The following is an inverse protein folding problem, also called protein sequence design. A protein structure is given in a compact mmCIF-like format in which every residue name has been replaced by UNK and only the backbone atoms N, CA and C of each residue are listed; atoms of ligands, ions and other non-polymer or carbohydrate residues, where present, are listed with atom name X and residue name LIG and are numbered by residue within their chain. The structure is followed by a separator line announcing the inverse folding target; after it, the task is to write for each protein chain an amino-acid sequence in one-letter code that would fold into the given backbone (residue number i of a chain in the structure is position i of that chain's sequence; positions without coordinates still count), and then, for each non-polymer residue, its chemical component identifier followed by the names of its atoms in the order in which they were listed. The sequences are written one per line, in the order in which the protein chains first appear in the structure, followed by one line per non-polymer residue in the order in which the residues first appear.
data_IF_254307257620
#
_entry.id   IF_254307257620
#
_cell.length_a   1.000
_cell.length_b   1.000
_cell.length_c   1.000
_cell.angle_alpha   90.00
_cell.angle_beta   90.00
_cell.angle_gamma   90.00
#
_symmetry.space_group_name_H-M   'P 1'
#
loop_
_entity.id
_entity.type
_entity.pdbx_description
1 polymer ?
#
# COMPACT_ATOMS: atom_id res chain seq x y z
N UNK A 1 11.37 20.63 -10.83
CA UNK A 1 10.87 19.90 -11.45
C UNK A 1 9.31 20.08 -11.58
N UNK A 2 8.35 20.45 -12.52
CA UNK A 2 7.28 20.99 -12.33
C UNK A 2 6.23 20.33 -11.21
N UNK A 3 5.58 20.64 -10.54
CA UNK A 3 4.64 20.22 -9.53
C UNK A 3 3.21 19.99 -10.41
N UNK A 4 2.36 18.74 -10.18
CA UNK A 4 1.17 19.22 -10.61
C UNK A 4 0.09 18.57 -9.41
N UNK A 5 -1.07 19.83 -9.28
CA UNK A 5 -2.18 19.54 -8.80
C UNK A 5 -2.70 18.37 -9.11
N UNK A 6 -3.57 17.44 -8.01
CA UNK A 6 -4.50 16.45 -8.83
C UNK A 6 -5.79 17.35 -8.78
N UNK A 7 -6.51 16.71 -9.97
CA UNK A 7 -7.91 16.96 -9.79
C UNK A 7 -8.80 17.14 -9.37
N UNK A 8 -8.88 15.76 -8.26
CA UNK A 8 -9.61 15.32 -6.75
C UNK A 8 -9.43 16.24 -5.62
N UNK A 9 -8.06 16.42 -5.61
CA UNK A 9 -7.57 16.99 -4.11
C UNK A 9 -6.67 18.26 -4.75
N UNK A 10 -6.92 18.86 -3.46
CA UNK A 10 -5.73 20.39 -3.65
C UNK A 10 -3.88 19.50 -3.31
N UNK A 11 -3.54 18.42 -3.69
CA UNK A 11 -2.18 17.92 -3.34
C UNK A 11 -1.07 18.55 -4.21
N UNK A 12 -0.16 18.30 -4.23
CA UNK A 12 0.81 18.85 -5.36
C UNK A 12 1.42 17.48 -5.19
N UNK A 13 1.63 16.94 -6.48
CA UNK A 13 2.67 15.42 -6.73
C UNK A 13 3.68 16.18 -7.88
N UNK A 14 4.90 15.67 -8.15
CA UNK A 14 5.67 15.45 -9.34
C UNK A 14 5.11 14.78 -10.04
N UNK A 15 5.04 14.95 -11.45
CA UNK A 15 4.28 14.21 -12.38
C UNK A 15 4.12 12.79 -12.75
N UNK A 16 5.07 12.06 -12.24
CA UNK A 16 5.30 10.65 -12.12
C UNK A 16 5.19 9.71 -10.88
N UNK A 17 4.34 10.88 -9.73
CA UNK A 17 3.71 10.62 -8.54
C UNK A 17 2.13 10.11 -8.94
N UNK A 18 1.59 11.52 -9.53
CA UNK A 18 0.62 12.14 -9.99
C UNK A 18 -0.38 11.01 -10.26
N UNK A 19 -0.01 10.55 -10.90
CA UNK A 19 -0.86 9.31 -11.40
C UNK A 19 -1.31 8.08 -10.86
N UNK A 20 -0.34 7.61 -9.96
CA UNK A 20 -0.34 6.94 -8.46
C UNK A 20 -0.66 6.91 -7.55
N UNK A 21 -1.07 8.41 -7.16
CA UNK A 21 -1.94 9.00 -6.23
C UNK A 21 -3.43 9.12 -6.59
N UNK A 22 -3.55 9.55 -8.02
CA UNK A 22 -4.89 8.92 -8.51
C UNK A 22 -5.74 7.69 -8.44
N UNK A 23 -4.58 6.84 -8.48
CA UNK A 23 -5.07 5.75 -9.19
C UNK A 23 -5.56 4.86 -7.40
N UNK A 24 -4.14 5.69 -6.29
CA UNK A 24 -4.27 5.17 -4.48
C UNK A 24 -5.77 5.48 -4.34
N UNK A 25 -6.19 7.11 -4.23
CA UNK A 25 -7.08 7.50 -3.66
C UNK A 25 -8.30 7.88 -4.30
N UNK A 26 -7.82 7.74 -5.46
CA UNK A 26 -9.56 8.70 -6.60
C UNK A 26 -9.99 7.29 -6.81
N UNK A 27 -9.45 5.97 -7.50
CA UNK A 27 -9.73 5.46 -8.24
C UNK A 27 -10.39 4.16 -7.38
N UNK A 28 -12.03 3.92 -7.42
CA UNK A 28 -12.36 3.01 -6.61
C UNK A 28 -12.03 1.67 -6.79
N UNK A 29 -11.87 1.31 -8.20
CA UNK A 29 -11.37 0.27 -8.85
C UNK A 29 -9.88 -0.47 -8.65
N UNK A 30 -9.77 0.22 -7.07
CA UNK A 30 -8.26 -0.44 -7.49
C UNK A 30 -8.34 -2.10 -6.56
N UNK A 31 -6.94 -2.82 -6.72
CA UNK A 31 -7.56 -4.08 -6.93
C UNK A 31 -6.23 -4.25 -5.68
N UNK A 32 -6.70 -4.10 -4.05
CA UNK A 32 -6.46 -4.75 -3.11
C UNK A 32 -5.51 -5.86 -3.41
N UNK A 33 -4.71 -6.35 -2.39
CA UNK A 33 -3.79 -7.89 -2.04
C UNK A 33 -3.57 -7.94 -0.94
N UNK A 34 -4.51 -8.98 -0.38
CA UNK A 34 -4.28 -9.66 1.12
C UNK A 34 -3.18 -10.21 0.83
N UNK A 35 -2.76 -10.43 2.28
CA UNK A 35 -1.94 -11.33 2.65
C UNK A 35 -2.98 -12.74 2.96
N UNK A 36 -2.51 -14.26 2.40
CA UNK A 36 -3.08 -15.42 2.17
C UNK A 36 -2.35 -16.38 3.77
N UNK A 37 -1.38 -15.83 4.69
CA UNK A 37 -1.06 -16.25 5.44
C UNK A 37 -2.08 -16.35 6.21
N UNK A 38 -2.34 -18.17 7.02
CA UNK A 38 -2.79 -18.07 8.50
C UNK A 38 -2.70 -17.71 9.49
N UNK A 39 -3.54 -16.38 9.85
CA UNK A 39 -3.91 -15.31 11.18
C UNK A 39 -3.29 -14.25 10.63
N UNK A 40 -3.37 -13.77 9.00
CA UNK A 40 -3.14 -12.75 8.51
C UNK A 40 -4.13 -11.73 7.62
N UNK A 41 -4.94 -10.75 8.47
CA UNK A 41 -5.86 -10.00 7.67
C UNK A 41 -5.66 -8.67 7.10
N UNK A 42 -4.36 -8.16 7.06
CA UNK A 42 -3.28 -7.55 6.59
C UNK A 42 -4.11 -7.39 4.71
N UNK A 43 -4.33 -6.22 4.66
CA UNK A 43 -4.81 -6.14 2.96
C UNK A 43 -3.29 -4.76 2.85
N UNK A 44 -3.24 -5.09 1.50
CA UNK A 44 -2.30 -3.81 1.14
C UNK A 44 -2.77 -3.27 -0.61
N UNK A 45 -2.70 -2.22 -0.61
CA UNK A 45 -2.58 -1.45 -2.29
C UNK A 45 -1.95 -1.74 -2.91
N UNK A 46 -0.76 -2.53 -2.64
CA UNK A 46 0.67 -2.84 -3.74
C UNK A 46 0.92 -4.52 -3.66
N UNK A 47 1.50 -4.91 -4.46
CA UNK A 47 2.21 -5.59 -4.50
C UNK A 47 3.46 -5.53 -3.79
N UNK A 48 4.18 -4.69 -3.99
CA UNK A 48 6.00 -4.39 -3.32
C UNK A 48 6.02 -4.44 -1.67
N UNK A 49 4.20 -3.62 -1.45
CA UNK A 49 4.38 -3.99 0.25
C UNK A 49 3.79 -5.01 0.55
N UNK A 50 3.20 -5.84 0.06
CA UNK A 50 3.34 -7.33 0.23
C UNK A 50 4.38 -8.13 0.61
N UNK A 51 5.34 -8.04 -0.75
CA UNK A 51 6.36 -8.57 -0.63
C UNK A 51 7.24 -8.46 1.10
N UNK A 52 7.17 -7.17 0.58
CA UNK A 52 8.09 -6.81 2.31
C UNK A 52 7.30 -7.23 2.94
N UNK A 53 6.06 -7.03 3.60
CA UNK A 53 5.27 -7.63 4.38
C UNK A 53 5.47 -9.11 4.59
N UNK A 54 5.64 -10.11 3.64
CA UNK A 54 6.03 -11.46 3.76
C UNK A 54 7.22 -11.76 4.19
N UNK A 55 8.12 -10.96 3.59
CA UNK A 55 9.53 -10.91 3.83
C UNK A 55 10.14 -10.79 5.44
N UNK A 56 9.29 -9.71 6.35
CA UNK A 56 9.25 -9.14 6.93
C UNK A 56 8.93 -9.53 8.77
N UNK A 57 7.56 -9.67 8.18
CA UNK A 57 6.53 -10.73 9.03
C UNK A 57 5.99 -12.10 9.00
N UNK A 58 6.63 -12.41 8.26
CA UNK A 58 6.37 -14.02 8.08
C UNK A 58 7.70 -14.75 7.74
N UNK A 59 8.95 -13.91 7.13
CA UNK A 59 9.78 -14.80 7.09
C UNK A 59 9.69 -15.48 5.44
N UNK A 60 8.82 -14.65 5.00
CA UNK A 60 8.94 -15.52 3.42
C UNK A 60 10.41 -15.21 2.52
N UNK A 61 10.89 -16.06 1.60
CA UNK A 61 11.63 -16.08 0.63
C UNK A 61 10.77 -15.48 -0.91
N UNK A 62 11.51 -14.73 -1.33
CA UNK A 62 11.24 -13.74 -2.21
C UNK A 62 10.09 -14.16 -3.40
N UNK A 63 10.57 -15.20 -3.71
CA UNK A 63 10.01 -16.60 -4.32
C UNK A 63 8.44 -17.36 -3.27
N UNK A 64 8.28 -17.46 -2.51
CA UNK A 64 7.10 -17.82 -2.24
C UNK A 64 6.12 -16.55 -1.87
N UNK A 65 6.97 -15.56 -1.81
CA UNK A 65 6.01 -13.91 -1.36
C UNK A 65 5.45 -13.65 -2.86
N UNK A 66 6.08 -14.31 -4.27
CA UNK A 66 5.31 -13.79 -5.47
C UNK A 66 4.36 -14.50 -5.49
N UNK A 67 4.73 -16.01 -5.26
CA UNK A 67 3.80 -17.16 -5.35
C UNK A 67 2.29 -17.11 -4.79
N UNK A 68 2.57 -16.18 -3.36
CA UNK A 68 1.31 -15.93 -2.70
C UNK A 68 0.57 -14.43 -3.00
N UNK A 69 1.60 -13.71 -3.75
CA UNK A 69 0.96 -12.25 -4.63
C UNK A 69 0.39 -12.45 -5.86
N UNK A 70 0.19 -14.27 -6.57
CA UNK A 70 -0.85 -14.20 -7.41
C UNK A 70 -2.19 -14.88 -7.37
N UNK A 71 -2.30 -15.34 -6.32
CA UNK A 71 -3.18 -15.73 -5.45
C UNK A 71 -4.37 -15.11 -4.36
N UNK A 72 -3.56 -14.52 -4.20
CA UNK A 72 -4.02 -12.52 -3.23
C UNK A 72 -5.12 -11.78 -4.09
N UNK A 73 -5.71 -12.34 -4.70
CA UNK A 73 -7.08 -12.34 -5.82
C UNK A 73 -8.14 -11.72 -5.11
N UNK A 74 -8.14 -10.84 -3.83
CA UNK A 74 -9.43 -10.78 -3.74
C UNK A 74 -9.97 -9.80 -3.85
N UNK A 75 -11.34 -9.75 -4.65
CA UNK A 75 -11.67 -9.30 -5.33
C UNK A 75 -13.02 -7.63 -4.53
N UNK A 76 -11.70 -7.45 -3.62
CA UNK A 76 -12.39 -6.67 -2.38
C UNK A 76 -12.55 -5.16 -2.75
N UNK A 77 -13.51 -4.51 -3.21
CA UNK A 77 -14.02 -3.52 -3.30
C UNK A 77 -14.26 -2.98 -1.75
N UNK A 78 -13.83 -2.07 -1.52
CA UNK A 78 -14.21 -1.58 -0.27
C UNK A 78 -15.51 -1.17 -0.29
N UNK A 79 -16.53 -1.65 0.28
CA UNK A 79 -17.74 -1.46 0.71
C UNK A 79 -17.26 0.18 1.54
N UNK A 80 -18.11 1.47 0.74
CA UNK A 80 -18.11 2.56 0.97
C UNK A 80 -17.93 3.24 2.51
N UNK A 81 -16.71 3.64 2.77
CA UNK A 81 -15.81 4.24 4.18
C UNK A 81 -14.40 3.51 4.09
N UNK A 82 -13.55 3.87 3.14
CA UNK A 82 -12.56 4.13 3.21
C UNK A 82 -11.54 5.73 2.88
N UNK A 83 -12.50 6.67 3.21
CA UNK A 83 -12.08 7.71 3.58
C UNK A 83 -10.41 8.14 4.78
N UNK A 84 -9.62 8.35 3.98
CA UNK A 84 -8.63 9.23 4.74
C UNK A 84 -7.37 9.23 3.60
N UNK A 85 -7.47 10.72 3.02
CA UNK A 85 -6.75 11.35 2.32
C UNK A 85 -5.90 12.01 3.63
N UNK A 86 -5.55 11.00 4.43
CA UNK A 86 -4.54 11.14 5.66
C UNK A 86 -2.86 11.05 5.40
N UNK A 87 -2.07 12.27 5.95
CA UNK A 87 -0.79 11.79 5.57
C UNK A 87 -0.22 10.10 5.72
N UNK A 88 0.64 9.59 5.06
CA UNK A 88 1.14 8.44 5.66
C UNK A 88 1.91 8.59 6.90
N UNK A 89 1.57 8.35 7.81
CA UNK A 89 2.32 8.39 8.80
C UNK A 89 3.52 7.95 8.87
N UNK A 90 4.83 8.31 8.79
CA UNK A 90 6.06 7.70 8.53
C UNK A 90 6.22 7.19 10.03
N UNK A 91 6.57 5.70 9.91
CA UNK A 91 6.99 5.33 11.11
C UNK A 91 8.44 5.67 11.27
N UNK A 92 8.35 6.69 12.65
CA UNK A 92 9.35 7.63 13.31
C UNK A 92 9.93 6.10 13.93
N UNK A 93 11.15 5.63 13.05
CA UNK A 93 12.11 4.33 14.05
C UNK A 93 12.35 5.30 14.79
N UNK A 94 12.56 4.58 16.50
CA UNK A 94 12.57 5.22 17.43
C UNK A 94 14.49 4.98 17.28
N UNK A 95 15.30 5.83 17.22
CA UNK A 95 16.59 5.89 17.62
C UNK A 95 16.97 5.65 18.94
N UNK A 96 16.96 4.29 19.12
CA UNK A 96 18.28 3.60 20.25
C UNK A 96 18.52 5.08 21.35
N UNK A 97 17.88 4.73 22.71
CA UNK A 97 18.22 4.86 23.73
C UNK A 97 19.25 4.01 24.33
N UNK A 98 20.44 4.61 24.50
CA UNK A 98 21.95 3.37 24.82
C UNK A 98 23.20 3.90 25.25
N UNK A 99 23.45 5.46 26.01
CA UNK A 99 24.68 5.36 26.71
C UNK A 99 24.06 6.48 27.52
#
# INVERSE_FOLDING_TARGET
MPEVICSYCDLKYARRNLKRHINAVHNSNMRYVGCNESNCDRIFFRREYLLIHLQSTHKKTVEEAREMSRDAYLGYTPSENMETCGPQEKKLKRAEELY
#
